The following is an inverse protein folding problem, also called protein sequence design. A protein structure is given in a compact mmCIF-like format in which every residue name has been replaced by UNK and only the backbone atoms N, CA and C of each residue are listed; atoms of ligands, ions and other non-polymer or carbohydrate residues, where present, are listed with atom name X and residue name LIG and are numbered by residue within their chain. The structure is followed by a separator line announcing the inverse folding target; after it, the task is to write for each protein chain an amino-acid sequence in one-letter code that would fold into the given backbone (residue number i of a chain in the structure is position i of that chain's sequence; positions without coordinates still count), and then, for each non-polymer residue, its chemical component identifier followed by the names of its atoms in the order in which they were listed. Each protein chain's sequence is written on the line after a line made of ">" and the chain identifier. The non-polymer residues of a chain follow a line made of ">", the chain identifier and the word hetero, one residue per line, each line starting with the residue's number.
data_IF_887123383994
#
_entry.id   IF_887123383994
#
_cell.length_a   1.000
_cell.length_b   1.000
_cell.length_c   1.000
_cell.angle_alpha   90.00
_cell.angle_beta   90.00
_cell.angle_gamma   90.00
#
_symmetry.space_group_name_H-M   'P 1'
#
loop_
_entity.id
_entity.type
_entity.pdbx_description
1 polymer ?
#
# COMPACT_ATOMS: atom_id res chain seq x y z
N UNK A 1 11.45 4.29 0.66
CA UNK A 1 11.03 5.13 0.08
C UNK A 1 9.33 4.95 0.16
N UNK A 2 8.72 6.17 0.55
CA UNK A 2 7.57 6.14 0.30
C UNK A 2 6.74 6.02 -0.90
N UNK A 3 6.08 5.23 -0.17
CA UNK A 3 4.77 4.71 -1.71
C UNK A 3 3.30 5.45 -1.16
N UNK A 4 2.68 5.43 -2.17
CA UNK A 4 1.06 5.69 -1.51
C UNK A 4 0.15 4.68 -2.50
N UNK A 5 -0.86 4.26 -2.26
CA UNK A 5 -2.02 3.31 -2.57
C UNK A 5 -3.38 4.19 -2.56
N UNK A 6 -3.96 4.84 -3.65
CA UNK A 6 -5.13 6.08 -3.13
C UNK A 6 -6.22 5.41 -4.09
N UNK A 7 -7.28 5.73 -4.31
CA UNK A 7 -8.07 6.62 -5.42
C UNK A 7 -7.51 7.28 -6.30
N UNK A 8 -7.88 7.23 -7.73
CA UNK A 8 -7.61 7.98 -8.60
C UNK A 8 -8.11 9.24 -8.78
N UNK A 9 -10.03 8.95 -8.42
CA UNK A 9 -10.06 10.29 -8.24
C UNK A 9 -11.02 10.27 -6.47
N UNK A 10 -11.79 11.28 -6.14
CA UNK A 10 -12.71 11.34 -4.68
C UNK A 10 -13.84 10.30 -5.08
N UNK A 11 -13.84 9.06 -4.07
CA UNK A 11 -15.41 8.34 -3.96
C UNK A 11 -15.41 8.45 -2.49
N UNK A 12 -16.71 8.37 -2.66
CA UNK A 12 -17.42 7.36 -1.24
C UNK A 12 -16.89 5.93 -0.50
N UNK A 13 -16.32 5.21 -1.37
CA UNK A 13 -16.01 4.21 -0.75
C UNK A 13 -14.32 4.24 0.12
N UNK A 14 -14.66 4.09 1.44
CA UNK A 14 -13.55 3.64 2.11
C UNK A 14 -13.41 2.19 2.65
N UNK A 15 -11.74 2.35 3.23
CA UNK A 15 -10.89 1.37 3.72
C UNK A 15 -11.65 1.33 4.99
N UNK A 16 -12.35 0.23 5.31
CA UNK A 16 -12.64 0.27 6.46
C UNK A 16 -11.40 -0.56 7.76
N UNK A 17 -11.05 0.17 8.61
CA UNK A 17 -10.10 -0.29 9.18
C UNK A 17 -9.82 -1.87 9.97
N UNK A 18 -11.24 -1.87 10.66
CA UNK A 18 -11.71 -3.50 11.02
C UNK A 18 -11.18 -4.64 9.77
N UNK A 19 -11.78 -4.26 9.05
CA UNK A 19 -11.82 -5.54 7.78
C UNK A 19 -10.09 -5.82 7.17
N UNK A 20 -9.56 -4.12 7.11
CA UNK A 20 -7.82 -4.20 6.84
C UNK A 20 -7.39 -4.75 7.81
N UNK A 21 -7.55 -4.55 8.95
CA UNK A 21 -6.88 -5.65 9.96
C UNK A 21 -6.74 -6.99 10.12
N UNK A 22 -8.17 -7.51 9.99
CA UNK A 22 -8.34 -8.68 9.55
C UNK A 22 -7.60 -9.56 8.02
N UNK A 23 -7.45 -8.99 7.32
CA UNK A 23 -6.88 -9.12 6.38
C UNK A 23 -5.48 -9.39 5.99
N UNK A 24 -4.99 -8.13 6.81
CA UNK A 24 -3.53 -8.51 7.02
C UNK A 24 -3.21 -9.83 7.79
N UNK A 25 -3.45 -9.62 8.99
CA UNK A 25 -3.86 -10.91 9.81
C UNK A 25 -3.97 -12.21 9.44
N UNK A 26 -4.58 -12.53 8.58
CA UNK A 26 -4.86 -13.13 7.60
C UNK A 26 -3.97 -13.70 6.50
N UNK A 27 -3.63 -12.70 5.53
CA UNK A 27 -2.74 -13.00 4.41
C UNK A 27 -0.82 -12.77 4.61
N UNK A 28 -0.51 -11.94 5.76
CA UNK A 28 0.49 -11.72 5.94
C UNK A 28 1.06 -12.00 7.17
N UNK A 29 2.55 -13.45 7.13
CA UNK A 29 2.84 -13.39 8.23
C UNK A 29 3.66 -12.77 8.96
N UNK A 30 3.75 -12.68 10.45
CA UNK A 30 4.96 -12.11 11.63
C UNK A 30 4.73 -10.20 11.14
N UNK A 31 3.10 -9.88 11.30
CA UNK A 31 2.63 -8.79 11.66
C UNK A 31 2.40 -7.90 12.86
N UNK A 32 2.98 -7.03 13.08
CA UNK A 32 2.81 -6.20 14.19
C UNK A 32 2.00 -5.14 13.79
N UNK A 33 0.64 -5.17 14.78
CA UNK A 33 -0.62 -3.89 14.25
C UNK A 33 -0.70 -3.33 15.38
N UNK A 34 -0.58 -1.70 14.87
CA UNK A 34 -1.16 -0.78 16.21
C UNK A 34 -2.38 0.25 15.67
N UNK A 35 -3.33 -0.02 16.42
CA UNK A 35 -4.76 0.82 16.61
C UNK A 35 -4.09 2.61 16.95
N UNK A 36 -4.03 3.55 16.38
CA UNK A 36 -3.95 5.20 16.58
C UNK A 36 -6.14 5.36 17.05
N UNK A 37 -5.62 5.49 18.56
CA UNK A 37 -6.54 5.76 19.54
C UNK A 37 -6.62 7.66 19.28
N UNK A 38 -5.63 8.47 19.41
CA UNK A 38 -5.69 9.79 18.55
C UNK A 38 -5.87 9.97 17.89
N UNK A 39 -7.67 11.10 17.81
CA UNK A 39 -8.10 11.50 16.68
C UNK A 39 -7.73 12.79 15.86
N UNK A 40 -6.80 13.41 15.92
CA UNK A 40 -6.21 14.26 15.31
C UNK A 40 -5.07 13.38 14.58
N UNK A 41 -4.58 12.20 15.07
CA UNK A 41 -3.47 11.68 14.02
C UNK A 41 -3.87 11.17 13.21
N UNK A 42 -2.80 11.63 12.00
CA UNK A 42 -3.42 11.28 10.23
C UNK A 42 -3.32 10.05 10.01
N UNK A 43 -2.85 8.97 11.15
CA UNK A 43 -2.78 7.65 10.52
C UNK A 43 -4.60 7.19 11.89
N UNK A 44 -4.85 6.18 11.08
CA UNK A 44 -6.12 5.03 12.08
C UNK A 44 -5.21 3.92 12.58
N UNK A 45 -4.57 3.19 11.77
CA UNK A 45 -3.53 2.03 12.22
C UNK A 45 -2.51 2.11 11.38
N UNK A 46 -0.93 1.58 11.77
CA UNK A 46 0.19 1.35 11.69
C UNK A 46 0.21 -0.34 11.56
N UNK A 47 1.09 -0.79 10.35
CA UNK A 47 1.75 -1.84 10.67
C UNK A 47 3.00 -2.70 10.47
N UNK A 48 3.69 -3.25 11.29
CA UNK A 48 4.93 -3.57 10.62
C UNK A 48 5.15 -5.21 10.01
N UNK A 49 5.31 -5.42 8.87
CA UNK A 49 5.31 -7.25 8.31
C UNK A 49 6.91 -7.11 8.15
N UNK A 50 7.01 -8.25 8.83
CA UNK A 50 8.64 -8.68 8.42
C UNK A 50 8.24 -9.70 7.10
N UNK A 51 9.73 -9.92 6.59
CA UNK A 51 9.56 -10.76 4.76
C UNK A 51 10.58 -11.57 5.93
N UNK A 52 10.86 -12.46 6.41
CA UNK A 52 11.59 -13.70 6.53
C UNK A 52 12.63 -13.89 5.53
N UNK A 53 11.76 -14.86 4.19
CA UNK A 53 12.54 -14.97 3.47
C UNK A 53 13.33 -14.17 2.55
N UNK A 54 13.04 -13.06 2.42
CA UNK A 54 13.92 -12.03 2.14
C UNK A 54 14.97 -10.95 2.90
N UNK A 55 14.36 -11.71 4.55
CA UNK A 55 15.59 -10.08 5.24
C UNK A 55 15.00 -8.81 5.28
N UNK A 56 13.39 -8.49 4.84
CA UNK A 56 12.97 -7.13 4.58
C UNK A 56 12.23 -6.99 5.70
N UNK A 57 11.74 -5.66 5.62
CA UNK A 57 10.15 -5.17 6.56
C UNK A 57 9.50 -4.07 5.49
N UNK A 58 8.19 -4.24 5.85
CA UNK A 58 7.22 -3.29 4.94
C UNK A 58 6.67 -2.66 6.00
N UNK A 59 7.01 -1.30 5.95
CA UNK A 59 6.34 -0.94 6.90
C UNK A 59 4.62 -0.15 6.28
N UNK A 60 3.61 0.00 7.02
CA UNK A 60 2.62 0.57 6.36
C UNK A 60 1.60 1.29 7.55
N UNK A 61 1.07 2.19 6.99
CA UNK A 61 -0.24 3.10 7.84
C UNK A 61 -1.53 3.19 6.98
N UNK A 62 -2.71 3.12 7.19
CA UNK A 62 -4.22 3.70 7.05
C UNK A 62 -4.40 5.09 7.16
N UNK A 63 -4.40 5.81 6.37
CA UNK A 63 -4.90 7.10 6.44
C UNK A 63 -6.53 7.30 7.45
N UNK A 64 -6.54 8.05 8.08
CA UNK A 64 -7.81 8.12 8.69
C UNK A 64 -9.20 8.63 8.33
N UNK A 65 -9.07 8.87 6.89
CA UNK A 65 -10.20 9.58 6.22
C UNK A 65 -10.58 7.80 5.44
N UNK A 66 -9.71 6.99 5.64
CA UNK A 66 -9.89 5.56 4.61
C UNK A 66 -9.76 5.70 3.29
N UNK A 67 -9.10 6.70 2.63
CA UNK A 67 -8.80 7.17 1.64
C UNK A 67 -7.47 6.61 0.86
N UNK A 68 -6.28 6.50 1.70
CA UNK A 68 -5.34 5.64 1.10
C UNK A 68 -4.27 5.22 2.52
N UNK A 69 -3.40 4.51 1.68
CA UNK A 69 -2.26 3.49 2.62
C UNK A 69 -0.78 4.22 2.07
N UNK A 70 -0.25 4.72 2.99
CA UNK A 70 1.00 4.92 3.15
C UNK A 70 1.92 3.79 3.02
N UNK A 71 3.34 3.02 2.35
CA UNK A 71 3.85 2.25 2.68
C UNK A 71 5.22 3.02 2.86
N UNK A 72 6.05 1.79 3.15
CA UNK A 72 7.57 2.57 3.34
C UNK A 72 8.48 1.23 3.42
N UNK A 73 9.41 0.60 2.63
CA UNK A 73 10.01 -0.37 2.53
C UNK A 73 10.78 -0.83 0.79
N UNK A 74 10.84 -1.83 0.66
CA UNK A 74 11.56 -1.76 -0.39
C UNK A 74 10.49 -1.84 -1.68
N UNK A 75 10.68 -1.21 -3.20
CA UNK A 75 9.87 -1.22 -3.99
C UNK A 75 8.71 -2.77 -4.12
N UNK A 76 9.85 -3.60 -3.95
CA UNK A 76 9.42 -5.14 -4.40
C UNK A 76 8.19 -5.34 -3.45
N UNK A 77 8.57 -5.36 -2.38
CA UNK A 77 7.62 -5.70 -1.15
C UNK A 77 6.38 -4.40 -1.20
N UNK A 78 6.36 -3.37 -1.29
CA UNK A 78 5.12 -2.08 -1.84
C UNK A 78 4.94 -2.97 -2.80
N UNK A 79 5.25 -3.45 -4.06
CA UNK A 79 4.10 -3.41 -5.09
C UNK A 79 3.52 -5.16 -4.85
N UNK A 80 4.22 -5.70 -4.28
CA UNK A 80 3.53 -7.21 -3.88
C UNK A 80 1.93 -6.76 -3.18
N UNK A 81 2.44 -6.10 -1.68
CA UNK A 81 1.47 -5.40 -1.24
C UNK A 81 0.32 -4.65 -1.54
N UNK A 82 0.85 -4.08 -3.08
CA UNK A 82 -0.51 -3.33 -3.96
C UNK A 82 -1.45 -3.79 -4.32
N UNK A 83 -0.43 -5.09 -5.10
CA UNK A 83 -1.38 -6.16 -5.85
C UNK A 83 -2.29 -6.95 -4.99
N UNK A 84 -1.94 -7.23 -4.06
CA UNK A 84 -2.95 -7.55 -2.93
C UNK A 84 -3.96 -7.01 -2.67
N UNK A 85 -3.41 -5.71 -1.88
CA UNK A 85 -4.53 -4.97 -1.10
C UNK A 85 -5.40 -4.65 -2.54
N UNK A 86 -5.34 -4.35 -3.69
CA UNK A 86 -5.91 -4.24 -5.05
C UNK A 86 -6.96 -5.40 -4.90
N UNK A 87 -6.71 -6.74 -4.76
CA UNK A 87 -7.28 -8.09 -4.75
C UNK A 87 -8.50 -7.94 -3.96
N UNK A 88 -8.33 -7.12 -2.69
CA UNK A 88 -9.88 -7.24 -1.69
C UNK A 88 -10.71 -6.21 -1.82
N UNK A 89 -9.96 -5.27 -3.24
CA UNK A 89 -11.29 -4.40 -3.53
C UNK A 89 -12.17 -3.91 -4.49
N UNK A 90 -13.23 -3.66 -4.05
CA UNK A 90 -14.58 -3.48 -5.09
C UNK A 90 -13.79 -3.58 -6.35
N UNK A 91 -14.35 -4.34 -7.90
CA UNK A 91 -13.39 -3.75 -9.20
C UNK A 91 -14.09 -2.62 -9.72
N UNK A 92 -14.79 -1.87 -9.59
CA UNK A 92 -15.31 -0.73 -9.46
C UNK A 92 -14.65 0.10 -9.08
N UNK A 93 -13.58 0.22 -8.08
CA UNK A 93 -12.87 0.97 -7.41
C UNK A 93 -11.67 0.91 -8.54
N UNK A 94 -11.17 2.48 -8.38
CA UNK A 94 -9.95 2.39 -9.40
C UNK A 94 -8.64 3.14 -8.35
N UNK A 95 -7.99 2.12 -8.17
CA UNK A 95 -6.69 2.80 -7.22
C UNK A 95 -5.56 2.40 -7.96
N UNK A 96 -4.91 3.47 -7.87
CA UNK A 96 -3.31 4.05 -7.82
C UNK A 96 -2.08 3.92 -7.28
N UNK A 97 -1.16 3.56 -7.57
CA UNK A 97 -0.03 3.16 -6.58
C UNK A 97 1.00 4.16 -7.14
N UNK A 98 1.84 5.09 -6.11
CA UNK A 98 2.94 5.98 -6.17
C UNK A 98 3.62 6.32 -5.74
N UNK A 99 4.78 6.91 -5.63
CA UNK A 99 6.09 7.07 -4.87
C UNK A 99 5.69 8.87 -4.64
N UNK A 100 6.18 8.85 -2.72
CA UNK A 100 5.47 10.10 -2.71
C UNK A 100 6.25 11.45 -3.73
N UNK A 101 7.29 11.55 -4.34
CA UNK A 101 7.90 12.43 -5.19
C UNK A 101 6.72 12.91 -6.38
N UNK A 102 5.79 11.23 -6.34
CA UNK A 102 4.72 11.30 -7.43
C UNK A 102 5.48 11.28 -9.26
N UNK A 103 6.68 11.02 -8.98
CA UNK A 103 7.64 10.45 -10.18
C UNK A 103 7.68 9.47 -10.83
N UNK A 104 6.82 8.76 -10.52
CA UNK A 104 5.73 7.11 -11.35
C UNK A 104 4.40 7.33 -10.72
N UNK A 105 3.47 7.02 -11.22
CA UNK A 105 1.94 6.43 -11.00
C UNK A 105 1.20 5.74 -12.14
N UNK A 106 0.89 4.66 -11.05
CA UNK A 106 0.22 3.19 -12.15
C UNK A 106 -1.00 2.95 -11.34
N UNK A 107 -2.25 3.06 -12.13
CA UNK A 107 -3.18 2.35 -12.01
C UNK A 107 -3.39 0.67 -11.79
N UNK A 108 -3.49 0.03 -10.49
CA UNK A 108 -3.90 -0.56 -10.04
C UNK A 108 -4.86 -1.62 -10.67
N UNK A 109 -4.85 -2.41 -11.78
CA UNK A 109 -6.05 -3.51 -12.35
C UNK A 109 -5.91 -4.50 -11.87
N UNK A 110 -6.88 -5.77 -12.13
CA UNK A 110 -6.74 -7.08 -11.65
C UNK A 110 -6.24 -8.00 -12.12
N UNK A 111 -5.24 -7.69 -13.42
CA UNK A 111 -4.03 -8.11 -14.14
C UNK A 111 -2.95 -7.40 -14.55
N UNK A 112 -2.89 -6.21 -13.65
CA UNK A 112 -0.94 -5.40 -12.98
C UNK A 112 -0.05 -6.33 -12.53
N UNK A 113 0.83 -6.67 -13.45
CA UNK A 113 1.64 -7.70 -13.11
C UNK A 113 2.82 -6.73 -12.61
N UNK A 114 3.56 -7.55 -11.24
CA UNK A 114 4.06 -6.79 -10.53
C UNK A 114 5.76 -6.50 -11.37
N UNK A 115 6.06 -7.01 -12.69
CA UNK A 115 6.78 -6.10 -12.83
C UNK A 115 6.35 -4.88 -13.53
N UNK A 116 5.32 -4.32 -14.21
CA UNK A 116 4.60 -3.70 -14.61
C UNK A 116 4.66 -2.11 -13.09
N UNK A 117 4.69 -2.24 -11.98
CA UNK A 117 4.89 -1.48 -11.19
C UNK A 117 6.68 -1.47 -10.98
N UNK A 118 7.25 -2.51 -11.12
CA UNK A 118 8.64 -2.46 -10.40
C UNK A 118 10.08 -2.04 -11.57
N UNK A 119 9.41 -2.33 -12.75
CA UNK A 119 10.16 -1.48 -14.14
C UNK A 119 10.40 -0.33 -14.19
N UNK A 120 9.52 0.75 -14.39
CA UNK A 120 9.04 2.07 -14.46
C UNK A 120 9.90 2.69 -13.25
N UNK A 121 9.95 2.01 -12.16
CA UNK A 121 10.33 3.08 -10.99
C UNK A 121 12.20 2.68 -11.43
N UNK A 122 12.56 1.38 -10.91
CA UNK A 122 13.94 0.74 -11.94
C UNK A 122 14.48 2.11 -13.15
N UNK A 123 13.55 2.00 -14.31
CA UNK A 123 14.52 2.71 -15.05
C UNK A 123 14.65 4.26 -14.99
N UNK A 124 13.83 5.21 -13.99
CA UNK A 124 14.59 6.38 -13.72
C UNK A 124 15.50 6.55 -12.98
N UNK A 125 15.54 5.27 -11.46
CA UNK A 125 17.14 5.61 -11.04
C UNK A 125 18.54 5.38 -12.21
N UNK A 126 18.23 5.71 -13.04
CA UNK A 126 19.50 5.70 -14.32
C UNK A 126 18.99 7.72 -15.06
N UNK A 127 19.71 8.22 -14.32
CA UNK A 127 19.46 9.42 -13.92
C UNK A 127 21.03 10.02 -13.59
N UNK A 128 21.59 10.38 -14.57
CA UNK A 128 23.92 10.88 -13.92
C UNK A 128 23.90 11.52 -12.68
#
# INVERSE_FOLDING_TARGET
>A
MEYLITPDQPTSWKINPVDCIENLEKYWHDTTIKTITNPDDYYSIEWVIKIPEKGTRLDGALHRDGQGISLDGYLEDCATFALWFQSLVPENQELIFYDQGYNYCLKLQPNTAISDIIQPFLSQSISV
#
